data_IF_280185586269
#
_entry.id   IF_280185586269
#
_cell.length_a   1.000
_cell.length_b   1.000
_cell.length_c   1.000
_cell.angle_alpha   90.00
_cell.angle_beta   90.00
_cell.angle_gamma   90.00
#
_symmetry.space_group_name_H-M   'P 1'
#
loop_
_entity.id
_entity.type
_entity.pdbx_description
1 polymer ?
#
# COMPACT_ATOMS: atom_id res chain seq x y z
N UNK A 1 1.16 23.38 20.29
CA UNK A 1 0.10 22.38 19.70
C UNK A 1 1.37 21.51 18.68
N UNK A 2 1.46 20.46 18.90
CA UNK A 2 1.71 19.01 18.36
C UNK A 2 1.05 19.09 17.23
N UNK A 3 0.84 19.09 15.90
CA UNK A 3 0.01 18.25 15.07
C UNK A 3 0.41 17.05 14.83
N UNK A 4 0.08 15.84 15.59
CA UNK A 4 0.13 14.59 15.02
C UNK A 4 0.10 14.05 13.74
N UNK A 5 0.80 13.89 12.60
CA UNK A 5 0.49 13.35 11.28
C UNK A 5 -0.19 12.67 11.81
N UNK A 6 -1.46 12.71 10.92
CA UNK A 6 -2.12 11.20 11.13
C UNK A 6 -1.67 10.48 9.79
N UNK A 7 -0.85 9.14 10.41
CA UNK A 7 -0.77 8.32 8.86
C UNK A 7 -1.91 8.25 8.03
N UNK A 8 -1.95 8.51 6.61
CA UNK A 8 -2.72 8.17 5.63
C UNK A 8 -3.20 6.55 5.84
N UNK A 9 -4.66 6.53 6.03
CA UNK A 9 -4.77 5.10 5.71
C UNK A 9 -4.71 4.24 4.99
N UNK A 10 -4.66 2.54 4.63
CA UNK A 10 -4.82 1.90 3.16
C UNK A 10 -5.43 2.35 2.33
N UNK A 11 -6.94 2.83 2.39
CA UNK A 11 -7.78 3.00 1.25
C UNK A 11 -7.27 4.47 0.62
N UNK A 12 -6.78 5.66 2.03
CA UNK A 12 -6.12 7.16 1.28
C UNK A 12 -5.57 6.43 0.52
N UNK A 13 -4.41 5.77 0.66
CA UNK A 13 -2.94 5.75 -0.15
C UNK A 13 -3.41 5.21 -1.23
N UNK A 14 -4.34 4.35 -1.60
CA UNK A 14 -4.85 3.33 -2.71
C UNK A 14 -5.74 4.36 -3.50
N UNK A 15 -6.49 5.32 -3.14
CA UNK A 15 -6.90 6.77 -3.91
C UNK A 15 -5.68 7.26 -4.38
N UNK A 16 -4.87 7.61 -3.35
CA UNK A 16 -3.63 8.55 -4.06
C UNK A 16 -2.79 7.53 -5.15
N UNK A 17 -2.55 6.66 -4.96
CA UNK A 17 -2.42 6.11 -6.03
C UNK A 17 -3.31 5.48 -7.53
N UNK A 18 -4.56 5.87 -7.35
CA UNK A 18 -5.29 5.18 -8.61
C UNK A 18 -5.28 6.75 -9.38
N UNK A 19 -5.19 7.59 -8.47
CA UNK A 19 -5.10 9.12 -9.00
C UNK A 19 -3.74 9.30 -9.75
N UNK A 20 -2.63 8.86 -8.96
CA UNK A 20 -1.85 9.23 -9.98
C UNK A 20 -1.85 8.03 -11.27
N UNK A 21 -2.28 6.96 -11.30
CA UNK A 21 -2.08 6.12 -12.47
C UNK A 21 -3.08 6.87 -13.15
N UNK A 22 -4.41 7.34 -13.18
CA UNK A 22 -5.18 8.27 -13.80
C UNK A 22 -4.30 9.30 -14.59
N UNK A 23 -3.73 10.40 -13.84
CA UNK A 23 -3.00 11.67 -14.40
C UNK A 23 -1.84 10.77 -15.15
N UNK A 24 -0.88 9.89 -14.89
CA UNK A 24 -0.36 9.37 -15.76
C UNK A 24 -0.55 8.86 -17.23
N UNK A 25 -2.30 8.15 -16.86
CA UNK A 25 -2.56 7.52 -18.15
C UNK A 25 -3.30 8.87 -19.41
N UNK A 26 -3.53 9.98 -18.69
CA UNK A 26 -4.02 10.66 -19.40
C UNK A 26 -3.51 11.54 -20.84
N UNK A 27 -1.56 11.48 -20.61
CA UNK A 27 -0.54 11.52 -21.34
C UNK A 27 -0.71 13.65 -21.65
N UNK A 28 -1.40 14.20 -20.76
CA UNK A 28 -0.81 15.53 -20.93
C UNK A 28 0.08 16.25 -19.57
N UNK A 29 1.10 14.85 -19.10
CA UNK A 29 1.44 15.22 -17.83
C UNK A 29 3.05 15.70 -18.81
N UNK A 30 3.73 16.64 -18.12
CA UNK A 30 5.12 16.71 -18.40
C UNK A 30 6.07 15.88 -18.46
N UNK A 31 6.95 15.83 -19.09
CA UNK A 31 7.99 14.36 -18.77
C UNK A 31 8.55 14.27 -17.39
N UNK A 32 9.08 15.65 -16.66
CA UNK A 32 9.55 16.04 -15.68
C UNK A 32 8.18 15.59 -14.24
N UNK A 33 7.04 16.15 -14.49
CA UNK A 33 5.95 15.66 -13.65
C UNK A 33 5.71 14.24 -13.41
N UNK A 34 5.76 13.57 -15.28
CA UNK A 34 5.65 12.21 -15.65
C UNK A 34 6.61 11.23 -14.40
N UNK A 35 7.84 11.42 -14.33
CA UNK A 35 8.65 11.06 -13.62
C UNK A 35 8.54 11.27 -12.22
N UNK A 36 8.26 12.31 -11.78
CA UNK A 36 7.79 12.46 -9.81
C UNK A 36 6.67 11.92 -9.93
N UNK A 37 5.56 11.78 -10.24
CA UNK A 37 4.52 11.03 -10.10
C UNK A 37 4.42 9.95 -10.50
N UNK A 38 5.54 8.93 -11.20
CA UNK A 38 6.21 7.68 -11.00
C UNK A 38 6.57 7.27 -10.18
N UNK A 39 7.87 8.15 -9.63
CA UNK A 39 8.59 7.53 -8.28
C UNK A 39 7.68 7.49 -7.43
N UNK A 40 6.46 8.18 -6.79
CA UNK A 40 5.63 8.60 -6.37
C UNK A 40 4.70 7.04 -6.17
N UNK A 41 4.24 7.15 -7.16
CA UNK A 41 3.12 5.93 -7.15
C UNK A 41 3.82 4.57 -6.90
N UNK A 42 5.11 4.34 -7.02
CA UNK A 42 5.83 3.49 -6.96
C UNK A 42 6.49 3.07 -5.34
N UNK A 43 6.05 4.36 -4.53
CA UNK A 43 6.92 4.12 -3.30
C UNK A 43 5.32 3.88 -2.54
N UNK A 44 4.30 4.07 -2.99
CA UNK A 44 3.26 3.55 -2.61
C UNK A 44 2.32 2.74 -2.80
N UNK A 45 2.71 2.14 -3.90
CA UNK A 45 2.44 0.82 -4.43
C UNK A 45 3.41 -0.14 -3.52
N UNK A 46 4.80 -0.06 -3.00
CA UNK A 46 5.30 -0.55 -2.14
C UNK A 46 4.71 -0.60 -0.67
N UNK A 47 4.44 0.31 -0.45
CA UNK A 47 3.59 0.75 1.27
C UNK A 47 2.64 -0.28 1.12
N UNK A 48 1.44 -0.22 0.02
CA UNK A 48 0.44 -0.93 0.13
C UNK A 48 0.62 -2.39 -0.07
N UNK A 49 1.68 -2.82 -0.99
CA UNK A 49 2.29 -4.40 -0.63
C UNK A 49 2.46 -4.66 0.74
N UNK A 50 3.32 -3.76 1.23
CA UNK A 50 4.20 -4.23 2.77
C UNK A 50 2.63 -4.06 3.72
N UNK A 51 1.71 -3.61 3.57
CA UNK A 51 0.21 -3.38 4.66
C UNK A 51 -0.44 -4.99 4.27
N UNK A 52 -0.07 -5.12 3.28
CA UNK A 52 -1.02 -6.48 2.69
C UNK A 52 -0.79 -7.72 3.04
N UNK A 53 1.00 -7.51 3.17
CA UNK A 53 1.81 -8.48 3.46
C UNK A 53 1.46 -8.75 5.07
N UNK A 54 1.66 -7.57 5.55
CA UNK A 54 1.73 -7.74 7.20
C UNK A 54 0.32 -8.24 7.96
N UNK A 55 -0.71 -8.10 6.89
CA UNK A 55 -2.26 -8.12 6.97
C UNK A 55 -2.15 -9.95 7.11
N UNK A 56 -1.62 -10.40 5.97
CA UNK A 56 -1.54 -11.87 5.61
C UNK A 56 -0.88 -12.49 6.87
N UNK A 57 0.69 -12.27 7.05
CA UNK A 57 1.03 -12.82 8.58
C UNK A 57 0.18 -12.62 9.52
N UNK A 58 -0.38 -11.93 9.85
CA UNK A 58 -1.15 -11.64 10.71
C UNK A 58 -2.25 -12.72 10.81
N UNK A 59 -3.11 -13.12 10.26
CA UNK A 59 -4.00 -13.69 9.63
C UNK A 59 -3.41 -15.48 10.00
N UNK A 60 -2.40 -15.19 9.28
CA UNK A 60 -1.41 -16.79 9.38
C UNK A 60 -1.73 -17.06 10.73
N UNK A 61 -0.78 -16.22 11.28
CA UNK A 61 -0.38 -16.10 13.01
C UNK A 61 -1.85 -16.45 14.15
N UNK A 62 -3.03 -16.24 13.70
CA UNK A 62 -4.07 -16.28 14.77
C UNK A 62 -4.62 -17.02 14.30
N UNK A 63 -4.72 -18.48 13.44
CA UNK A 63 -5.12 -19.90 13.03
C UNK A 63 -4.35 -20.75 13.75
N UNK A 64 -4.31 -20.91 15.30
CA UNK A 64 -4.35 -22.09 15.74
C UNK A 64 -4.34 -21.86 17.48
N UNK A 65 -5.56 -23.30 17.60
CA UNK A 65 -6.35 -23.42 19.15
C UNK A 65 -5.64 -23.72 19.64
N UNK A 66 -4.38 -24.50 19.80
CA UNK A 66 -3.46 -24.94 20.38
C UNK A 66 -2.15 -24.32 20.74
N UNK A 67 -1.93 -23.11 20.17
CA UNK A 67 -1.00 -22.41 20.55
C UNK A 67 0.36 -22.56 19.46
N UNK A 68 0.29 -23.45 18.66
CA UNK A 68 1.28 -23.62 17.75
C UNK A 68 1.36 -22.97 15.83
N UNK A 69 2.68 -22.52 15.88
CA UNK A 69 2.53 -21.50 14.66
C UNK A 69 2.03 -22.09 13.22
N UNK A 70 1.62 -22.22 12.40
CA UNK A 70 0.82 -23.00 11.73
C UNK A 70 0.90 -21.90 10.91
N UNK A 71 2.30 -22.31 9.24
CA UNK A 71 1.83 -21.92 7.80
C UNK A 71 0.66 -21.79 7.26
N UNK A 72 -0.03 -20.83 6.80
CA UNK A 72 -1.33 -20.74 6.18
C UNK A 72 -0.55 -21.13 4.81
N UNK A 73 -1.17 -21.67 4.04
CA UNK A 73 -0.60 -22.85 3.00
C UNK A 73 -1.67 -22.26 1.58
N UNK A 74 -2.64 -20.96 2.32
CA UNK A 74 -3.68 -20.26 1.08
C UNK A 74 -4.56 -21.07 -0.03
N UNK A 75 -5.03 -22.68 0.31
CA UNK A 75 -5.34 -23.06 -0.80
C UNK A 75 -6.81 -22.80 -0.67
#
# INVERSE_FOLDING_TARGET
MTKTAQQASFEDNLGALEDIVKRLENGDVPLEEAIAEFQKGMKLSKALQQTLKEAEETLVKVMADDGSEQAFDGQ
#
